data_IF_550024684455
#
_entry.id   IF_550024684455
#
_cell.length_a   1.000
_cell.length_b   1.000
_cell.length_c   1.000
_cell.angle_alpha   90.00
_cell.angle_beta   90.00
_cell.angle_gamma   90.00
#
_symmetry.space_group_name_H-M   'P 1'
#
loop_
_entity.id
_entity.type
_entity.pdbx_description
1 polymer ?
#
# COMPACT_ATOMS: atom_id res chain seq x y z
N UNK A 1 59.65 56.76 19.09
CA UNK A 1 59.31 55.61 19.84
C UNK A 1 58.28 55.20 19.54
N UNK A 2 58.37 53.85 18.78
CA UNK A 2 57.53 53.43 17.50
C UNK A 2 56.83 52.12 18.88
N UNK A 3 55.56 51.88 19.04
CA UNK A 3 54.80 50.97 19.54
C UNK A 3 54.02 50.04 18.40
N UNK A 4 54.93 48.72 18.22
CA UNK A 4 54.53 47.86 16.97
C UNK A 4 53.05 46.86 18.18
N UNK A 5 52.23 47.24 17.64
CA UNK A 5 50.29 46.18 17.76
C UNK A 5 50.57 45.42 16.79
N UNK A 6 51.03 43.99 17.19
CA UNK A 6 50.85 42.62 17.00
C UNK A 6 49.17 42.14 16.95
N UNK A 7 48.70 42.26 15.90
CA UNK A 7 47.17 41.69 16.09
C UNK A 7 47.55 40.64 15.56
N UNK A 8 47.35 39.66 16.10
CA UNK A 8 46.89 38.18 16.36
C UNK A 8 45.77 37.67 15.69
N UNK A 9 45.34 37.33 14.23
CA UNK A 9 44.40 36.91 13.39
C UNK A 9 44.09 35.14 14.33
N UNK A 10 43.57 35.33 15.08
CA UNK A 10 42.64 34.01 15.14
C UNK A 10 41.98 33.49 13.90
N UNK A 11 42.63 32.77 13.22
CA UNK A 11 41.68 31.68 11.99
C UNK A 11 40.60 30.94 13.18
N UNK A 12 39.44 31.24 13.44
CA UNK A 12 38.28 30.32 13.27
C UNK A 12 38.30 29.17 12.32
N UNK A 13 38.65 28.20 12.21
CA UNK A 13 38.72 26.75 11.41
C UNK A 13 36.76 26.17 11.79
N UNK A 14 36.38 27.03 11.09
CA UNK A 14 35.09 26.52 11.25
C UNK A 14 34.95 24.84 10.03
N UNK A 15 35.11 23.77 11.03
CA UNK A 15 34.95 22.55 10.66
C UNK A 15 33.60 22.41 9.90
N UNK A 16 33.08 22.96 8.99
CA UNK A 16 31.68 22.25 8.63
C UNK A 16 32.09 20.37 8.73
N UNK A 17 30.97 20.03 9.21
CA UNK A 17 31.04 18.52 9.45
C UNK A 17 29.83 18.23 8.40
N UNK A 18 30.33 17.88 7.75
CA UNK A 18 29.47 17.31 6.02
C UNK A 18 28.74 16.44 7.19
N UNK A 19 27.93 16.37 7.32
CA UNK A 19 26.38 15.73 7.75
C UNK A 19 26.10 14.99 6.18
N UNK A 20 27.23 13.65 6.03
CA UNK A 20 26.61 13.34 5.36
C UNK A 20 25.12 12.32 5.22
N UNK A 21 24.23 12.77 4.62
CA UNK A 21 23.09 12.22 4.55
C UNK A 21 23.44 10.31 4.28
N UNK A 22 23.01 9.87 5.24
CA UNK A 22 23.11 8.40 4.85
C UNK A 22 22.33 8.10 3.52
N UNK A 23 22.93 7.60 2.73
CA UNK A 23 22.55 7.02 1.26
C UNK A 23 21.38 5.99 1.76
N UNK A 24 20.45 5.46 1.46
CA UNK A 24 19.34 4.19 1.29
C UNK A 24 19.69 3.55 0.20
N UNK A 25 19.52 2.35 0.28
CA UNK A 25 19.03 1.68 -0.83
C UNK A 25 17.62 1.82 -1.63
N UNK A 26 17.43 2.03 -2.73
CA UNK A 26 16.59 2.32 -3.11
C UNK A 26 15.53 0.96 -3.72
N UNK A 27 15.91 -0.37 -3.39
CA UNK A 27 14.82 -1.06 -3.02
C UNK A 27 14.01 -1.50 -1.85
N UNK A 28 15.02 -1.57 -0.79
CA UNK A 28 14.74 -2.02 0.51
C UNK A 28 14.75 -0.75 1.40
N UNK A 29 15.01 0.44 1.45
CA UNK A 29 15.71 1.34 2.16
C UNK A 29 16.30 1.33 3.34
N UNK A 30 17.29 0.39 3.43
CA UNK A 30 18.59 -0.11 3.95
C UNK A 30 19.76 1.22 4.25
N UNK A 31 20.43 1.44 4.87
CA UNK A 31 21.48 2.58 4.91
C UNK A 31 22.82 1.40 3.85
N UNK A 32 23.07 2.14 3.00
CA UNK A 32 23.66 1.87 2.33
C UNK A 32 25.30 3.03 2.49
N UNK A 33 26.32 2.93 1.91
CA UNK A 33 27.79 3.37 2.47
C UNK A 33 27.60 4.39 1.13
N UNK A 34 28.28 5.52 1.54
CA UNK A 34 28.29 6.36 0.13
C UNK A 34 28.91 5.94 -1.40
N UNK A 35 28.48 6.13 -2.22
CA UNK A 35 28.79 5.64 -3.94
C UNK A 35 27.73 4.16 -4.17
N UNK A 36 26.95 3.92 -3.12
CA UNK A 36 26.14 2.72 -3.44
C UNK A 36 24.38 2.97 -4.21
N UNK A 37 23.94 2.15 -4.99
CA UNK A 37 22.53 2.47 -5.31
C UNK A 37 21.71 1.61 -4.65
N UNK A 38 22.39 0.18 -4.56
CA UNK A 38 21.97 -0.89 -3.79
C UNK A 38 22.72 -1.68 -2.47
N UNK A 39 22.43 -2.13 -1.59
CA UNK A 39 22.71 -2.62 -0.47
C UNK A 39 23.14 -4.31 -1.02
N UNK A 40 24.03 -4.48 -0.33
CA UNK A 40 24.98 -6.18 -0.57
C UNK A 40 23.72 -6.64 -0.86
N UNK A 41 22.74 -7.03 -0.12
CA UNK A 41 21.32 -7.73 0.10
C UNK A 41 20.84 -7.76 -1.63
N UNK A 42 20.44 -6.53 -1.66
CA UNK A 42 19.62 -6.31 -3.13
C UNK A 42 20.17 -6.88 -4.27
N UNK A 43 22.02 -6.53 -4.11
CA UNK A 43 22.89 -6.33 -5.42
C UNK A 43 23.18 -7.84 -5.80
N UNK A 44 23.22 -8.51 -4.64
CA UNK A 44 23.43 -9.80 -4.36
C UNK A 44 21.97 -11.01 -5.39
N UNK A 45 20.70 -10.47 -5.07
CA UNK A 45 19.78 -10.86 -5.64
C UNK A 45 19.87 -10.18 -7.05
N UNK A 46 20.14 -9.80 -7.82
CA UNK A 46 20.08 -9.48 -9.13
C UNK A 46 21.11 -10.15 -10.06
N UNK A 47 22.43 -10.64 -9.31
CA UNK A 47 23.05 -12.25 -9.71
C UNK A 47 22.19 -13.69 -9.52
N UNK A 48 21.19 -13.66 -8.90
CA UNK A 48 20.51 -14.77 -9.29
C UNK A 48 19.69 -15.50 -10.36
N UNK A 49 19.88 -16.18 -10.50
CA UNK A 49 18.95 -16.74 -11.72
C UNK A 49 17.15 -16.72 -10.76
N UNK A 50 16.72 -16.00 -11.28
CA UNK A 50 15.42 -15.48 -10.51
C UNK A 50 14.57 -16.58 -11.04
N UNK A 51 14.90 -17.30 -11.94
CA UNK A 51 13.58 -18.45 -12.82
C UNK A 51 13.75 -19.58 -11.76
N UNK A 52 15.00 -19.95 -11.03
CA UNK A 52 14.56 -21.28 -10.12
C UNK A 52 13.88 -20.70 -8.85
N UNK A 53 14.37 -19.35 -8.36
CA UNK A 53 13.49 -18.88 -7.32
C UNK A 53 11.98 -18.60 -7.05
N UNK A 54 11.52 -17.95 -8.20
CA UNK A 54 10.12 -18.20 -8.30
C UNK A 54 8.99 -19.39 -7.80
N UNK A 55 9.85 -20.36 -9.00
CA UNK A 55 9.45 -21.62 -8.87
C UNK A 55 9.11 -22.22 -7.06
N UNK A 56 10.32 -21.93 -6.55
CA UNK A 56 10.09 -21.80 -4.82
C UNK A 56 9.67 -21.32 -4.38
N UNK A 57 8.90 -20.07 -4.60
CA UNK A 57 7.93 -18.88 -3.49
C UNK A 57 6.93 -19.33 -4.01
N UNK A 58 6.59 -19.78 -4.98
CA UNK A 58 4.72 -20.29 -4.93
C UNK A 58 4.76 -21.49 -3.98
N UNK A 59 6.32 -22.67 -4.18
CA UNK A 59 6.14 -23.82 -3.53
C UNK A 59 5.60 -23.48 -1.96
N UNK A 60 6.68 -22.59 -1.53
CA UNK A 60 6.35 -22.06 0.04
C UNK A 60 5.20 -21.41 0.32
N UNK A 61 4.57 -20.50 -0.52
CA UNK A 61 3.61 -20.35 -0.65
C UNK A 61 2.15 -21.56 -0.54
N UNK A 62 2.22 -22.15 -1.05
CA UNK A 62 1.17 -22.59 -1.36
C UNK A 62 1.29 -23.70 -0.10
N UNK A 63 3.01 -24.34 0.48
CA UNK A 63 3.03 -24.82 1.66
C UNK A 63 2.11 -24.27 2.75
N UNK A 64 2.60 -22.65 2.83
CA UNK A 64 1.87 -21.99 4.37
C UNK A 64 0.46 -22.01 4.18
N UNK A 65 -0.35 -21.80 2.83
CA UNK A 65 -2.12 -21.89 2.86
C UNK A 65 -2.37 -23.35 3.27
N UNK A 66 -1.47 -24.75 2.95
CA UNK A 66 -2.09 -25.89 3.38
C UNK A 66 -1.93 -26.33 4.67
N UNK A 67 -0.81 -25.79 4.97
CA UNK A 67 -0.37 -25.70 6.44
C UNK A 67 -1.48 -25.11 7.27
N UNK A 68 -1.81 -23.96 6.83
CA UNK A 68 -2.84 -22.97 8.02
C UNK A 68 -4.74 -24.49 7.95
N UNK A 69 -4.77 -24.84 6.55
CA UNK A 69 -6.15 -25.30 6.41
C UNK A 69 -6.05 -26.77 6.82
N UNK A 70 -4.49 -27.03 6.97
CA UNK A 70 -4.65 -28.84 7.87
C UNK A 70 -4.45 -28.45 9.23
N UNK A 71 -4.00 -27.39 9.60
CA UNK A 71 -4.14 -26.97 10.76
C UNK A 71 -5.39 -26.31 12.01
N UNK A 72 -6.26 -25.60 10.72
CA UNK A 72 -7.99 -25.95 10.97
C UNK A 72 -8.87 -27.39 11.16
N UNK A 73 -8.32 -27.95 10.19
CA UNK A 73 -9.36 -29.12 9.98
C UNK A 73 -8.76 -30.21 11.61
N UNK A 74 -7.26 -30.24 11.74
CA UNK A 74 -6.93 -31.17 12.78
C UNK A 74 -7.26 -30.35 14.19
N UNK A 75 -7.83 -28.66 14.15
CA UNK A 75 -8.35 -28.22 15.50
C UNK A 75 -9.82 -28.90 15.18
N UNK A 76 -10.66 -28.85 14.17
CA UNK A 76 -11.73 -28.93 14.02
C UNK A 76 -12.26 -30.25 14.51
N UNK A 77 -11.30 -31.45 13.76
CA UNK A 77 -11.37 -32.75 14.80
C UNK A 77 -11.03 -32.84 15.76
N UNK A 78 -10.18 -32.47 16.69
CA UNK A 78 -9.65 -32.18 17.88
C UNK A 78 -11.34 -31.69 18.90
N UNK A 79 -11.86 -30.35 18.51
CA UNK A 79 -13.00 -30.35 18.94
C UNK A 79 -14.48 -31.15 18.89
N UNK A 80 -14.17 -31.94 17.82
CA UNK A 80 -15.24 -33.11 17.86
C UNK A 80 -14.98 -34.56 18.45
N UNK A 81 -13.49 -35.09 18.58
CA UNK A 81 -13.22 -36.02 19.77
C UNK A 81 -13.59 -35.54 20.84
N UNK A 82 -13.25 -34.12 21.87
CA UNK A 82 -13.24 -33.97 22.87
C UNK A 82 -15.02 -33.57 23.36
N UNK A 83 -15.46 -33.59 22.08
CA UNK A 83 -17.28 -33.56 22.49
C UNK A 83 -17.73 -34.62 22.35
N UNK A 84 -17.55 -35.63 21.74
CA UNK A 84 -17.31 -37.33 21.84
C UNK A 84 -17.24 -37.69 22.97
N UNK A 85 -15.95 -37.94 23.69
CA UNK A 85 -15.35 -38.04 25.34
C UNK A 85 -16.19 -37.29 26.21
N UNK A 86 -17.16 -35.72 25.88
CA UNK A 86 -17.11 -34.90 26.99
C UNK A 86 -16.70 -34.38 27.81
N UNK A 87 -15.49 -33.66 27.15
CA UNK A 87 -14.53 -32.77 27.77
C UNK A 87 -14.63 -31.82 27.40
N UNK A 88 -15.26 -31.10 27.86
CA UNK A 88 -16.37 -29.70 27.81
C UNK A 88 -15.62 -28.26 27.74
N UNK A 89 -14.27 -28.59 28.57
CA UNK A 89 -13.24 -27.18 28.95
C UNK A 89 -12.22 -27.39 28.20
N UNK A 90 -12.12 -28.75 27.41
CA UNK A 90 -11.01 -29.22 26.49
C UNK A 90 -11.77 -28.45 25.05
N UNK A 91 -12.94 -28.63 24.71
CA UNK A 91 -13.88 -28.23 23.17
C UNK A 91 -13.77 -26.64 23.83
N UNK A 92 -13.82 -26.15 24.57
CA UNK A 92 -13.69 -24.51 24.80
C UNK A 92 -12.86 -23.57 24.58
N UNK A 93 -11.43 -24.66 24.78
CA UNK A 93 -10.24 -24.22 24.99
C UNK A 93 -9.62 -23.88 23.15
N UNK A 94 -10.17 -25.45 22.33
CA UNK A 94 -9.95 -25.83 21.30
C UNK A 94 -10.78 -24.89 20.05
N UNK A 95 -11.85 -24.38 20.69
CA UNK A 95 -13.10 -23.54 20.00
C UNK A 95 -12.15 -21.88 19.91
N UNK A 96 -11.88 -21.54 20.98
CA UNK A 96 -10.72 -20.90 21.34
C UNK A 96 -10.03 -20.62 19.96
N UNK A 97 -9.26 -21.24 20.35
CA UNK A 97 -7.91 -21.17 18.98
C UNK A 97 -8.09 -21.00 17.66
N UNK A 98 -9.57 -22.07 17.49
CA UNK A 98 -10.10 -21.89 16.02
C UNK A 98 -10.48 -20.44 15.34
N UNK A 99 -10.85 -20.24 16.48
CA UNK A 99 -11.74 -18.55 16.90
C UNK A 99 -10.68 -17.84 16.43
N UNK A 100 -9.20 -17.78 17.24
CA UNK A 100 -8.24 -16.95 17.07
C UNK A 100 -7.87 -16.97 15.58
N UNK A 101 -7.24 -18.34 15.09
CA UNK A 101 -6.58 -18.90 14.34
C UNK A 101 -7.47 -17.92 13.03
N UNK A 102 -8.76 -18.07 12.97
CA UNK A 102 -9.71 -17.41 11.58
C UNK A 102 -10.12 -16.17 11.74
N UNK A 103 -9.54 -15.31 13.10
CA UNK A 103 -9.08 -13.72 13.24
C UNK A 103 -7.80 -13.23 12.67
N UNK A 104 -7.28 -14.12 12.18
CA UNK A 104 -5.41 -13.68 11.75
C UNK A 104 -5.93 -13.37 10.14
N UNK A 105 -5.93 -12.88 9.09
CA UNK A 105 -6.02 -12.50 7.75
C UNK A 105 -4.91 -13.26 7.15
N UNK A 106 -5.53 -14.02 6.10
CA UNK A 106 -4.57 -14.59 5.31
C UNK A 106 -4.04 -13.55 4.88
N UNK A 107 -2.94 -13.49 4.74
CA UNK A 107 -2.20 -12.58 3.68
C UNK A 107 -2.63 -13.31 2.55
N UNK A 108 -2.93 -12.95 1.16
CA UNK A 108 -2.24 -12.92 -0.22
C UNK A 108 -0.90 -12.88 -0.85
N UNK A 109 -0.13 -13.94 -0.55
CA UNK A 109 1.19 -13.83 -1.29
C UNK A 109 1.23 -13.74 -2.53
N UNK A 110 1.06 -12.40 -3.53
CA UNK A 110 1.01 -12.81 -4.76
C UNK A 110 2.38 -13.39 -5.41
N UNK A 111 2.23 -14.39 -6.07
CA UNK A 111 3.40 -15.17 -6.58
C UNK A 111 3.91 -14.60 -7.70
N UNK A 112 4.84 -14.53 -8.35
CA UNK A 112 5.43 -13.65 -9.09
C UNK A 112 4.79 -14.48 -10.47
N UNK A 113 4.60 -15.56 -10.34
CA UNK A 113 4.10 -16.88 -11.22
C UNK A 113 2.08 -15.87 -11.14
N UNK A 114 1.66 -15.60 -10.71
CA UNK A 114 0.45 -15.13 -10.67
C UNK A 114 0.64 -14.06 -11.47
N UNK A 115 0.60 -13.96 -13.04
CA UNK A 115 0.07 -12.69 -13.55
C UNK A 115 -0.60 -12.00 -13.37
N UNK A 116 -0.54 -10.46 -12.55
CA UNK A 116 -1.86 -9.71 -12.48
C UNK A 116 -2.70 -8.99 -13.08
N UNK A 117 -1.93 -9.38 -14.77
CA UNK A 117 -2.65 -9.18 -15.85
C UNK A 117 -4.24 -10.08 -15.89
N UNK A 118 -4.41 -10.94 -15.64
CA UNK A 118 -5.79 -11.75 -15.02
C UNK A 118 -7.05 -11.65 -14.17
N UNK A 119 -6.74 -11.11 -13.11
CA UNK A 119 -7.34 -10.29 -12.90
C UNK A 119 -8.17 -9.21 -12.90
N UNK A 120 -8.95 -8.87 -13.94
CA UNK A 120 -10.23 -8.08 -13.94
C UNK A 120 -11.20 -8.24 -13.07
N UNK A 121 -11.60 -7.23 -12.28
CA UNK A 121 -12.38 -7.81 -11.26
C UNK A 121 -13.76 -7.35 -11.91
N UNK A 122 -14.57 -8.65 -11.94
CA UNK A 122 -15.77 -9.08 -13.25
C UNK A 122 -17.02 -9.43 -12.75
N UNK A 123 -16.42 -9.98 -10.76
CA UNK A 123 -17.88 -10.82 -10.46
C UNK A 123 -18.49 -9.88 -9.76
N UNK A 124 -19.44 -10.12 -10.07
CA UNK A 124 -20.47 -9.45 -9.06
C UNK A 124 -21.40 -10.29 -7.89
N UNK A 125 -20.82 -9.92 -6.75
CA UNK A 125 -20.28 -10.68 -5.49
C UNK A 125 -21.48 -10.10 -3.98
N UNK A 126 -22.58 -10.44 -4.22
CA UNK A 126 -23.10 -9.65 -2.67
C UNK A 126 -22.84 -9.34 -1.95
N UNK A 127 -21.88 -9.72 -1.24
CA UNK A 127 -21.12 -9.83 -0.05
C UNK A 127 -20.53 -8.37 -0.03
N UNK A 128 -19.66 -8.68 -1.40
CA UNK A 128 -18.78 -7.28 -1.76
C UNK A 128 -20.02 -6.13 -2.00
N UNK A 129 -21.11 -6.24 -2.62
CA UNK A 129 -21.88 -5.11 -2.54
C UNK A 129 -22.65 -4.85 -1.37
N UNK A 130 -22.98 -5.70 -0.51
CA UNK A 130 -23.35 -5.16 0.94
C UNK A 130 -21.92 -4.02 1.79
N UNK A 131 -20.95 -4.76 1.59
CA UNK A 131 -19.76 -3.95 2.12
C UNK A 131 -19.56 -2.56 1.73
N UNK A 132 -19.33 -2.32 0.68
CA UNK A 132 -19.72 -1.12 -0.41
C UNK A 132 -20.54 -0.35 -0.14
N UNK A 133 -21.54 -1.08 0.08
CA UNK A 133 -23.10 -0.03 0.21
C UNK A 133 -22.90 0.83 1.73
N UNK A 134 -22.27 -0.48 2.67
CA UNK A 134 -22.02 0.18 4.05
C UNK A 134 -21.23 0.90 4.13
N UNK A 135 -19.95 0.81 3.75
CA UNK A 135 -18.83 1.83 3.70
C UNK A 135 -19.13 3.16 3.19
N UNK A 136 -19.71 3.04 1.72
CA UNK A 136 -20.42 4.52 1.57
C UNK A 136 -21.19 5.25 2.49
N UNK A 137 -22.28 4.19 3.08
CA UNK A 137 -23.36 4.52 4.09
C UNK A 137 -22.38 5.05 4.96
N UNK A 138 -21.37 4.52 5.87
CA UNK A 138 -19.98 5.52 6.81
C UNK A 138 -19.61 6.54 6.27
N UNK A 139 -18.86 6.36 4.84
CA UNK A 139 -18.40 7.83 4.52
C UNK A 139 -19.06 8.70 4.42
N UNK A 140 -20.30 8.53 3.78
CA UNK A 140 -21.29 9.76 3.62
C UNK A 140 -22.01 10.43 4.80
N UNK A 141 -21.93 10.30 6.23
CA UNK A 141 -22.31 11.14 7.55
C UNK A 141 -21.85 11.74 7.53
N UNK A 142 -22.33 12.94 7.57
CA UNK A 142 -21.76 14.10 7.64
C UNK A 142 -21.99 14.68 9.38
N UNK A 143 -21.55 13.74 10.25
CA UNK A 143 -21.71 13.82 11.79
C UNK A 143 -20.03 14.35 12.31
N UNK A 144 -19.53 15.66 12.14
CA UNK A 144 -18.44 15.77 12.75
C UNK A 144 -17.74 15.50 14.16
N UNK A 145 -18.12 15.46 14.90
CA UNK A 145 -18.01 14.71 16.17
C UNK A 145 -17.50 13.49 15.76
N UNK A 146 -17.88 12.86 15.10
CA UNK A 146 -17.66 10.87 14.94
C UNK A 146 -17.05 10.67 13.35
N UNK A 147 -16.76 11.85 12.83
CA UNK A 147 -16.19 11.74 11.20
C UNK A 147 -15.37 10.79 11.39
N UNK A 148 -14.65 10.71 11.94
CA UNK A 148 -13.09 10.23 12.02
C UNK A 148 -13.19 9.02 12.56
N UNK A 149 -14.40 8.06 13.55
CA UNK A 149 -15.22 6.92 13.78
C UNK A 149 -15.21 6.03 12.58
N UNK A 150 -16.22 7.00 11.57
CA UNK A 150 -16.91 6.71 10.88
C UNK A 150 -16.57 6.29 9.35
N UNK A 151 -15.37 7.18 9.28
CA UNK A 151 -14.61 7.22 8.44
C UNK A 151 -13.31 5.48 8.44
N UNK A 152 -13.25 5.65 9.66
CA UNK A 152 -12.64 4.14 9.90
C UNK A 152 -13.03 2.92 9.47
N UNK A 153 -14.64 3.33 10.11
CA UNK A 153 -15.84 2.04 9.59
C UNK A 153 -15.52 1.76 8.24
N UNK A 154 -15.59 3.12 7.16
CA UNK A 154 -15.77 2.88 6.35
C UNK A 154 -14.73 2.14 5.28
N UNK A 155 -13.42 2.51 5.88
CA UNK A 155 -12.41 2.02 6.10
C UNK A 155 -11.91 0.86 5.44
N UNK A 156 -12.31 0.17 7.03
CA UNK A 156 -12.56 -1.31 7.52
C UNK A 156 -13.12 -1.98 6.07
N UNK A 157 -14.45 -1.62 5.52
CA UNK A 157 -15.04 -1.98 4.95
C UNK A 157 -14.82 -2.44 3.54
N UNK A 158 -14.06 -1.16 2.97
CA UNK A 158 -13.63 -1.11 1.27
C UNK A 158 -12.23 -1.72 1.51
N UNK A 159 -11.47 -2.10 2.53
CA UNK A 159 -10.45 -3.08 2.51
C UNK A 159 -10.81 -4.12 3.05
N UNK A 160 -11.74 -4.67 3.64
CA UNK A 160 -12.27 -5.78 3.69
C UNK A 160 -12.72 -6.52 2.07
N UNK A 161 -13.43 -5.77 1.06
CA UNK A 161 -13.54 -5.71 -0.06
C UNK A 161 -12.39 -6.38 -0.78
N UNK A 162 -11.20 -5.46 -0.96
CA UNK A 162 -9.99 -5.87 -1.05
C UNK A 162 -9.08 -7.29 -0.87
N UNK A 163 -9.17 -7.42 0.54
CA UNK A 163 -8.92 -8.92 1.24
C UNK A 163 -9.50 -9.95 0.84
N UNK A 164 -10.98 -9.84 0.82
CA UNK A 164 -11.89 -11.26 0.61
C UNK A 164 -12.24 -11.49 -0.34
N UNK A 165 -12.54 -10.08 -1.53
CA UNK A 165 -13.48 -10.11 -2.88
C UNK A 165 -12.45 -9.65 -3.96
N UNK A 166 -11.12 -9.72 -3.96
CA UNK A 166 -10.57 -9.18 -5.35
C UNK A 166 -10.72 -9.21 -6.74
N UNK A 167 -11.67 -10.34 -6.67
CA UNK A 167 -12.34 -10.69 -7.94
C UNK A 167 -14.09 -9.87 -8.41
N UNK A 168 -14.07 -9.59 -6.95
CA UNK A 168 -15.45 -8.90 -7.15
C UNK A 168 -15.37 -7.59 -8.41
N UNK A 169 -16.41 -6.97 -8.94
CA UNK A 169 -16.55 -5.99 -10.06
C UNK A 169 -16.48 -4.74 -9.21
N UNK A 170 -16.94 -4.48 -7.87
CA UNK A 170 -16.34 -3.10 -6.99
C UNK A 170 -14.73 -2.99 -6.49
N UNK A 171 -13.92 -3.91 -6.51
CA UNK A 171 -12.28 -3.80 -6.08
C UNK A 171 -11.96 -2.93 -6.52
N UNK A 172 -11.98 -2.31 -7.53
CA UNK A 172 -11.32 -1.28 -8.12
C UNK A 172 -12.31 -0.18 -7.50
N UNK A 173 -13.52 0.12 -7.81
CA UNK A 173 -14.41 1.15 -6.83
C UNK A 173 -13.91 1.22 -5.36
N UNK A 174 -13.59 -0.10 -4.68
CA UNK A 174 -13.31 -0.01 -3.27
C UNK A 174 -11.74 0.90 -3.14
N UNK A 175 -11.20 0.53 -3.91
CA UNK A 175 -9.57 0.66 -3.93
C UNK A 175 -9.53 2.54 -3.34
N UNK A 176 -10.63 3.05 -4.47
CA UNK A 176 -10.57 4.68 -4.74
C UNK A 176 -11.29 4.79 -3.34
N UNK A 177 -12.43 4.39 -3.08
CA UNK A 177 -13.06 5.22 -1.79
C UNK A 177 -12.14 5.06 -0.57
N UNK A 178 -11.12 3.88 -0.62
CA UNK A 178 -10.52 3.95 0.76
C UNK A 178 -9.55 4.44 0.30
N UNK A 179 -8.28 4.73 -0.70
CA UNK A 179 -7.14 5.92 -1.24
C UNK A 179 -8.42 7.51 -0.83
N UNK A 180 -9.76 7.75 -1.24
CA UNK A 180 -10.19 9.03 -0.71
C UNK A 180 -10.77 9.06 0.74
N UNK A 181 -10.37 8.19 1.43
CA UNK A 181 -10.63 8.04 3.18
C UNK A 181 -9.47 8.25 3.43
N UNK A 182 -8.21 7.42 3.53
CA UNK A 182 -6.69 7.97 3.49
C UNK A 182 -6.40 9.40 3.44
N UNK A 183 -6.62 9.95 2.01
CA UNK A 183 -6.07 11.45 1.98
C UNK A 183 -6.74 12.26 2.77
N UNK A 184 -8.09 11.60 3.03
CA UNK A 184 -8.63 12.70 4.20
C UNK A 184 -8.44 13.63 4.84
N UNK A 185 -8.66 14.71 5.51
CA UNK A 185 -7.53 15.46 6.35
C UNK A 185 -7.99 14.99 7.76
N UNK A 186 -8.72 13.84 8.23
CA UNK A 186 -9.04 13.18 9.35
C UNK A 186 -8.25 12.15 9.44
N UNK A 187 -7.51 11.42 8.61
CA UNK A 187 -6.42 10.39 8.33
C UNK A 187 -5.01 11.24 7.72
N UNK A 188 -5.03 12.24 7.13
CA UNK A 188 -4.02 12.48 6.02
C UNK A 188 -2.10 11.28 5.77
N UNK A 189 -3.09 10.24 5.54
CA UNK A 189 -2.38 9.31 5.80
C UNK A 189 -2.04 9.44 3.61
N UNK A 190 -1.34 10.21 3.28
CA UNK A 190 -1.21 10.38 1.55
C UNK A 190 -0.37 9.46 0.77
N UNK A 191 0.88 8.37 1.63
CA UNK A 191 1.38 7.41 0.97
C UNK A 191 0.35 5.95 0.77
N UNK A 192 -0.50 5.85 1.71
CA UNK A 192 -1.47 5.07 1.93
C UNK A 192 -2.46 5.48 0.94
N UNK A 193 -2.75 6.83 0.69
CA UNK A 193 -3.87 7.59 -0.32
C UNK A 193 -3.58 7.45 -1.70
N UNK A 194 -2.14 7.58 -1.86
CA UNK A 194 -1.60 7.21 -3.45
C UNK A 194 -1.27 5.77 -3.43
N UNK A 195 -1.22 5.03 -3.09
CA UNK A 195 -0.95 3.43 -3.12
C UNK A 195 -2.34 2.99 -3.20
N UNK A 196 -3.43 3.37 -2.68
CA UNK A 196 -4.96 2.92 -3.34
C UNK A 196 -5.35 3.40 -4.15
N UNK A 197 -5.37 4.14 -4.71
CA UNK A 197 -4.90 5.10 -5.97
C UNK A 197 -4.85 4.37 -7.50
N UNK A 198 -3.34 3.87 -7.02
CA UNK A 198 -2.80 3.13 -7.75
C UNK A 198 -3.49 1.86 -7.90
N UNK A 199 -3.57 1.01 -6.54
CA UNK A 199 -4.33 -0.43 -6.51
C UNK A 199 -5.41 -0.18 -7.12
N UNK A 200 -5.96 0.88 -7.48
CA UNK A 200 -7.49 0.99 -8.36
C UNK A 200 -7.26 1.02 -9.73
N UNK A 201 -6.10 1.65 -10.67
CA UNK A 201 -6.15 1.23 -12.05
C UNK A 201 -5.41 0.00 -12.60
N UNK A 202 -4.83 -0.83 -11.05
CA UNK A 202 -3.98 -1.57 -11.16
C UNK A 202 -4.90 -3.13 -11.86
N UNK A 203 -6.11 -3.18 -10.59
CA UNK A 203 -7.57 -3.91 -10.66
C UNK A 203 -8.16 -3.27 -12.09
N UNK A 204 -8.23 -2.44 -12.34
CA UNK A 204 -9.53 -2.30 -13.25
C UNK A 204 -8.92 -1.02 -14.22
N UNK A 205 -7.62 -1.25 -15.10
CA UNK A 205 -7.06 0.11 -16.31
C UNK A 205 -8.42 0.45 -16.71
N UNK A 206 -9.70 0.02 -17.36
CA UNK A 206 -10.21 0.77 -17.69
C UNK A 206 -11.46 1.39 -16.94
N UNK A 207 -11.31 1.60 -15.42
CA UNK A 207 -11.88 2.48 -14.41
C UNK A 207 -12.36 3.37 -15.34
N UNK A 208 -13.87 3.47 -14.44
CA UNK A 208 -14.26 5.38 -14.77
C UNK A 208 -13.78 6.21 -13.68
N UNK A 209 -13.18 5.91 -12.47
CA UNK A 209 -12.59 6.68 -11.83
C UNK A 209 -11.34 7.23 -12.09
N UNK A 210 -11.40 8.69 -11.95
CA UNK A 210 -10.14 9.47 -12.20
C UNK A 210 -8.59 9.36 -10.90
N UNK A 211 -8.28 7.85 -11.00
CA UNK A 211 -7.56 7.68 -9.85
C UNK A 211 -6.20 7.42 -10.06
N UNK A 212 -5.66 7.64 -11.44
CA UNK A 212 -4.14 8.37 -11.83
C UNK A 212 -4.33 9.49 -11.73
N UNK A 213 -5.10 10.41 -12.45
CA UNK A 213 -5.09 11.55 -11.64
C UNK A 213 -5.30 12.27 -10.58
N UNK A 214 -5.87 11.44 -9.19
CA UNK A 214 -6.06 11.53 -8.34
C UNK A 214 -4.70 11.16 -7.31
N UNK A 215 -3.93 10.08 -7.57
CA UNK A 215 -2.70 9.73 -7.80
C UNK A 215 -1.75 10.48 -7.82
N UNK A 216 -1.59 11.25 -9.09
CA UNK A 216 -0.49 12.43 -9.30
C UNK A 216 -1.14 13.35 -7.99
N UNK A 217 -1.77 14.01 -8.26
CA UNK A 217 -2.46 14.99 -6.95
C UNK A 217 -1.38 14.63 -5.95
N UNK A 218 -1.67 13.84 -5.18
CA UNK A 218 -1.58 13.32 -4.17
C UNK A 218 -0.07 13.31 -4.13
N UNK A 219 0.73 12.74 -5.51
CA UNK A 219 2.49 12.74 -5.15
C UNK A 219 2.94 14.11 -5.37
N UNK A 220 2.09 15.10 -6.15
CA UNK A 220 3.18 16.67 -6.00
C UNK A 220 2.31 17.46 -4.79
N UNK A 221 1.03 16.88 -4.63
CA UNK A 221 0.64 18.50 -3.62
C UNK A 221 0.78 18.02 -2.16
N UNK A 222 1.39 16.60 -1.47
CA UNK A 222 1.21 16.10 -0.47
C UNK A 222 2.59 15.53 -0.24
N UNK A 223 3.24 14.52 -0.93
CA UNK A 223 4.22 13.52 -1.05
C UNK A 223 5.47 14.62 -1.45
N UNK A 224 5.40 15.35 -2.22
CA UNK A 224 6.43 16.49 -3.05
C UNK A 224 7.79 15.22 -3.92
N UNK A 225 6.85 14.09 -4.53
CA UNK A 225 7.27 13.03 -5.30
C UNK A 225 6.92 13.87 -6.79
N UNK A 226 7.89 15.01 -7.14
CA UNK A 226 7.65 15.35 -8.87
C UNK A 226 7.80 14.40 -9.63
N UNK A 227 8.48 13.47 -9.59
CA UNK A 227 8.72 12.60 -10.71
C UNK A 227 7.74 11.65 -10.87
N UNK A 228 7.11 11.27 -9.80
CA UNK A 228 6.27 9.98 -10.09
C UNK A 228 4.93 10.96 -10.21
N UNK A 229 4.76 12.21 -9.94
CA UNK A 229 3.47 13.11 -10.38
C UNK A 229 3.06 13.01 -11.58
N UNK A 230 4.61 13.90 -12.09
CA UNK A 230 4.93 13.05 -13.62
C UNK A 230 3.98 12.48 -14.68
N UNK A 231 4.84 10.97 -13.95
CA UNK A 231 4.45 9.75 -14.96
C UNK A 231 2.99 9.65 -14.44
N UNK A 232 2.06 9.75 -13.68
CA UNK A 232 0.99 9.36 -13.13
C UNK A 232 0.41 10.61 -13.93
N UNK A 233 0.57 11.75 -14.19
CA UNK A 233 -0.44 12.53 -14.97
C UNK A 233 -0.18 12.68 -16.42
N UNK A 234 0.75 11.98 -16.53
CA UNK A 234 0.97 11.75 -18.09
C UNK A 234 0.39 10.32 -18.36
N UNK A 235 0.10 9.68 -17.74
CA UNK A 235 -0.98 8.55 -17.63
C UNK A 235 -2.70 8.91 -17.89
N UNK A 236 -2.28 9.64 -16.95
CA UNK A 236 -3.94 10.15 -16.41
C UNK A 236 -4.62 10.64 -17.73
N UNK A 237 -3.65 11.91 -19.00
CA UNK A 237 -4.15 12.12 -19.93
C UNK A 237 -4.58 11.01 -20.97
N UNK A 238 -3.76 10.31 -20.97
CA UNK A 238 -4.17 8.74 -21.86
C UNK A 238 -5.75 8.31 -21.47
N UNK A 239 -5.70 8.12 -20.12
CA UNK A 239 -7.11 7.68 -19.87
C UNK A 239 -8.31 8.03 -19.40
N UNK A 240 -7.82 9.08 -18.94
CA UNK A 240 -9.22 10.45 -18.42
C UNK A 240 -10.14 10.99 -19.99
N UNK A 241 -10.91 10.94 -19.58
CA UNK A 241 -11.72 11.52 -20.79
C UNK A 241 -12.77 12.80 -20.09
N UNK A 242 -12.55 13.26 -18.79
CA UNK A 242 -13.07 14.41 -18.64
C UNK A 242 -12.49 15.68 -19.01
N UNK A 243 -12.61 16.28 -19.74
CA UNK A 243 -12.28 17.84 -20.23
C UNK A 243 -11.50 18.53 -18.78
N UNK A 244 -12.06 18.33 -17.66
CA UNK A 244 -11.59 19.38 -16.67
C UNK A 244 -10.50 18.30 -15.76
N UNK A 245 -10.51 17.97 -15.70
CA UNK A 245 -9.31 16.86 -15.45
C UNK A 245 -7.98 17.00 -16.12
N UNK A 246 -8.28 16.72 -17.58
CA UNK A 246 -7.53 17.05 -18.54
C UNK A 246 -6.42 18.03 -19.02
N UNK A 247 -7.63 19.27 -18.58
CA UNK A 247 -7.35 20.84 -18.72
C UNK A 247 -5.99 21.04 -17.15
N UNK A 248 -6.63 20.59 -16.23
CA UNK A 248 -5.73 20.69 -14.93
C UNK A 248 -4.34 20.19 -15.00
N UNK A 249 -4.33 18.91 -15.60
CA UNK A 249 -3.11 17.72 -15.81
C UNK A 249 -2.03 18.57 -16.71
N UNK A 250 -2.85 18.67 -17.88
CA UNK A 250 -2.11 19.86 -18.98
C UNK A 250 -1.18 20.96 -18.49
N UNK A 251 -1.81 21.90 -17.95
CA UNK A 251 -1.27 23.04 -16.71
C UNK A 251 -0.35 22.78 -15.57
N UNK A 252 -0.37 21.57 -14.90
CA UNK A 252 0.51 21.26 -14.09
C UNK A 252 1.40 20.73 -14.68
N UNK A 253 1.40 19.74 -15.40
CA UNK A 253 2.18 19.17 -16.58
C UNK A 253 3.56 19.87 -16.83
N UNK A 254 3.11 21.12 -17.81
CA UNK A 254 3.68 22.33 -18.07
C UNK A 254 4.81 23.09 -17.28
N UNK A 255 3.89 23.24 -15.74
CA UNK A 255 5.20 23.46 -14.94
C UNK A 255 6.09 22.86 -14.55
N UNK A 256 5.61 21.76 -14.07
CA UNK A 256 6.78 20.23 -13.94
C UNK A 256 7.66 20.57 -14.68
N UNK A 257 7.47 20.87 -15.70
CA UNK A 257 8.16 20.86 -16.85
C UNK A 257 9.20 21.78 -17.18
N UNK A 258 8.65 23.05 -16.76
CA UNK A 258 9.79 24.04 -16.74
C UNK A 258 9.91 24.35 -15.13
N UNK A 259 9.70 23.60 -14.42
CA UNK A 259 10.70 23.28 -12.79
C UNK A 259 11.62 22.12 -13.21
N UNK A 260 11.58 21.66 -14.28
CA UNK A 260 12.97 20.65 -14.47
C UNK A 260 12.73 19.28 -13.95
N UNK A 261 11.46 18.79 -13.79
CA UNK A 261 10.57 17.21 -13.85
C UNK A 261 10.63 16.77 -15.05
#
# INVERSE_FOLDING_TARGET
>A
MRNIIILSLIASIFTVSNFALAASCQRCYERITDGQEFCEACTLNESRDLSGMKSSEGQIVNTIKSSRESYKNALSELIQFYMDIGYHSRVKKARKELKALNKIPQLKYLTADEDVSDISPTQNIEEANILFQDGKNYKNILNLASRKSKLTYAAARFKKILDEYPESDLADDAAFELADVYGSHHFKDYEGSAFYYVKCYELNPHTNRPARFKAARVYDNYLGNYEEAVRHYEMALETCKETEYRRITNERLAELKEEGY
#
